data_IF_003612233957
#
_entry.id   IF_003612233957
#
_cell.length_a   1.000
_cell.length_b   1.000
_cell.length_c   1.000
_cell.angle_alpha   90.00
_cell.angle_beta   90.00
_cell.angle_gamma   90.00
#
_symmetry.space_group_name_H-M   'P 1'
#
loop_
_entity.id
_entity.type
_entity.pdbx_description
1 polymer ?
#
# COMPACT_ATOMS: atom_id res chain seq x y z
N UNK A 1 21.19 -8.73 5.04
CA UNK A 1 19.62 -8.18 4.94
C UNK A 1 19.07 -9.52 4.92
N UNK A 2 17.80 -9.60 6.38
CA UNK A 2 17.00 -10.74 6.73
C UNK A 2 15.95 -10.83 6.03
N UNK A 3 15.15 -12.14 5.91
CA UNK A 3 13.86 -12.03 5.24
C UNK A 3 12.63 -11.27 6.21
N UNK A 4 12.70 -11.05 7.30
CA UNK A 4 12.50 -9.66 7.76
C UNK A 4 12.65 -8.24 7.33
N UNK A 5 13.70 -8.00 7.03
CA UNK A 5 14.05 -6.39 6.36
C UNK A 5 13.77 -6.64 4.93
N UNK A 6 13.69 -7.75 4.51
CA UNK A 6 13.11 -7.81 2.96
C UNK A 6 11.94 -7.78 2.69
N UNK A 7 11.23 -8.22 3.71
CA UNK A 7 9.69 -8.05 4.12
C UNK A 7 8.94 -6.11 4.34
N UNK A 8 9.69 -5.78 5.02
CA UNK A 8 9.66 -4.72 5.35
C UNK A 8 9.52 -3.61 3.79
N UNK A 9 11.35 -3.87 3.27
CA UNK A 9 11.24 -3.14 2.23
C UNK A 9 10.10 -3.37 1.66
N UNK A 10 9.63 -4.40 1.19
CA UNK A 10 8.53 -4.93 -0.02
C UNK A 10 7.05 -4.51 0.46
N UNK A 11 7.05 -4.22 1.86
CA UNK A 11 5.82 -3.48 2.03
C UNK A 11 5.88 -1.98 1.51
N UNK A 12 7.53 -1.64 2.07
CA UNK A 12 6.97 -0.29 2.02
C UNK A 12 7.25 0.16 0.13
N UNK A 13 7.46 -0.75 -0.57
CA UNK A 13 7.65 -0.67 -2.06
C UNK A 13 6.26 -0.56 -2.43
N UNK A 14 5.55 -1.99 -2.12
CA UNK A 14 4.24 -2.04 -2.78
C UNK A 14 3.14 -1.23 -2.36
N UNK A 15 3.19 -0.32 -1.04
CA UNK A 15 2.93 0.95 -0.36
C UNK A 15 3.08 1.98 -1.65
N UNK A 16 4.12 2.71 -1.48
CA UNK A 16 4.93 3.59 -2.82
C UNK A 16 4.15 3.31 -3.92
N UNK A 17 4.48 2.29 -4.57
CA UNK A 17 3.96 1.74 -6.12
C UNK A 17 2.12 2.16 -5.80
N UNK A 18 1.91 1.61 -4.55
CA UNK A 18 0.05 1.85 -4.67
C UNK A 18 -0.09 3.50 -4.88
N UNK A 19 0.26 4.21 -3.84
CA UNK A 19 0.39 5.59 -3.94
C UNK A 19 0.46 6.18 -5.28
N UNK A 20 1.42 5.89 -5.68
CA UNK A 20 1.92 6.49 -7.47
C UNK A 20 0.92 5.96 -8.29
N UNK A 21 0.43 4.92 -7.76
CA UNK A 21 -0.60 4.73 -9.32
C UNK A 21 -2.03 5.26 -8.79
N UNK A 22 -2.52 5.64 -7.95
CA UNK A 22 -3.45 6.31 -7.92
C UNK A 22 -3.28 7.84 -8.20
N UNK A 23 -2.08 8.51 -7.73
CA UNK A 23 -1.69 9.63 -8.35
C UNK A 23 -1.40 9.86 -10.00
N UNK A 24 -1.07 8.87 -10.53
CA UNK A 24 -1.18 8.30 -11.98
C UNK A 24 -2.64 8.55 -12.54
N UNK A 25 -3.44 7.57 -12.11
CA UNK A 25 -5.01 7.22 -11.83
C UNK A 25 -5.86 9.04 -12.34
N UNK A 26 -5.49 9.58 -11.58
CA UNK A 26 -5.85 10.81 -11.22
C UNK A 26 -5.41 11.64 -12.79
N UNK A 27 -4.27 11.96 -12.38
CA UNK A 27 -3.39 13.04 -13.74
C UNK A 27 -4.09 11.99 -15.13
N UNK A 28 -4.25 10.82 -15.62
CA UNK A 28 -4.22 10.25 -16.55
C UNK A 28 -5.96 10.82 -16.86
N UNK A 29 -6.78 10.34 -15.88
CA UNK A 29 -8.15 10.79 -15.83
C UNK A 29 -8.29 12.50 -16.24
N UNK A 30 -7.48 13.38 -15.93
CA UNK A 30 -7.50 14.72 -15.80
C UNK A 30 -7.05 15.08 -17.50
N UNK A 31 -6.42 14.35 -18.09
CA UNK A 31 -5.43 13.76 -19.60
C UNK A 31 -6.29 13.72 -20.91
N UNK A 32 -7.96 13.40 -20.00
CA UNK A 32 -8.62 12.44 -20.72
C UNK A 32 -8.72 11.11 -21.02
N UNK A 33 -7.55 10.49 -20.81
CA UNK A 33 -6.98 8.39 -20.89
C UNK A 33 -8.10 7.93 -19.53
N UNK A 34 -9.36 7.63 -20.29
CA UNK A 34 -10.12 6.97 -18.69
C UNK A 34 -9.68 5.26 -18.54
N UNK A 35 -9.54 4.69 -19.84
CA UNK A 35 -8.93 3.28 -19.71
C UNK A 35 -7.52 3.54 -19.32
N UNK A 36 -6.33 4.08 -19.21
CA UNK A 36 -4.89 4.39 -18.36
C UNK A 36 -5.72 5.00 -17.16
N UNK A 37 -6.41 5.36 -16.71
CA UNK A 37 -6.97 5.80 -15.41
C UNK A 37 -6.75 4.45 -14.98
N UNK A 38 -8.07 3.80 -15.65
CA UNK A 38 -8.56 2.66 -14.85
C UNK A 38 -7.65 1.51 -14.82
N UNK A 39 -6.42 1.46 -15.73
CA UNK A 39 -5.71 0.12 -15.61
C UNK A 39 -4.45 0.96 -14.43
N UNK A 40 -4.12 2.07 -14.04
CA UNK A 40 -3.61 2.08 -12.68
C UNK A 40 -4.28 2.01 -11.76
N UNK A 41 -5.89 1.90 -11.31
CA UNK A 41 -5.99 2.09 -10.21
C UNK A 41 -6.49 0.56 -9.99
N UNK A 42 -6.52 -0.49 -11.18
CA UNK A 42 -6.18 -1.66 -11.19
C UNK A 42 -4.76 -2.48 -10.74
N UNK A 43 -3.72 -1.96 -11.11
CA UNK A 43 -2.72 -2.13 -10.26
C UNK A 43 -2.38 -1.49 -8.94
N UNK A 44 -3.08 -0.22 -8.72
CA UNK A 44 -2.98 0.12 -7.36
C UNK A 44 -4.24 -1.11 -6.86
N UNK A 45 -4.64 -1.26 -6.93
CA UNK A 45 -5.39 -2.49 -6.09
C UNK A 45 -4.74 -3.59 -6.05
N UNK A 46 -3.72 -4.30 -6.71
CA UNK A 46 -2.80 -5.46 -6.62
C UNK A 46 -1.76 -4.73 -5.68
N UNK A 47 -1.46 -3.61 -5.55
CA UNK A 47 -0.06 -3.15 -4.77
C UNK A 47 -0.87 -3.64 -3.05
N UNK A 48 -2.11 -3.00 -2.97
CA UNK A 48 -2.57 -2.79 -2.14
C UNK A 48 -2.98 -4.70 -1.51
N UNK A 49 -3.10 -5.65 -2.37
CA UNK A 49 -2.92 -6.89 -2.23
C UNK A 49 -2.04 -7.61 -1.75
N UNK A 50 -0.84 -7.17 -2.62
CA UNK A 50 0.73 -7.35 -2.08
C UNK A 50 1.28 -6.73 -1.00
N UNK A 51 1.18 -5.21 -0.30
CA UNK A 51 1.29 -4.73 1.04
C UNK A 51 0.44 -5.92 1.80
N UNK A 52 -0.76 -5.59 1.71
CA UNK A 52 -0.88 -6.85 2.99
C UNK A 52 -0.58 -8.27 3.08
N UNK A 53 -0.37 -8.59 2.19
CA UNK A 53 0.41 -9.97 2.25
C UNK A 53 1.28 -10.12 2.84
N UNK A 54 2.39 -9.06 2.50
CA UNK A 54 3.54 -8.89 3.14
C UNK A 54 3.26 -8.54 4.80
N UNK A 55 2.56 -7.64 5.10
CA UNK A 55 2.18 -7.00 6.16
C UNK A 55 1.84 -7.92 7.05
N UNK A 56 0.47 -9.40 6.44
CA UNK A 56 0.32 -10.59 7.14
C UNK A 56 1.31 -11.18 7.34
N UNK A 57 2.61 -11.53 6.93
CA UNK A 57 3.69 -12.38 6.92
C UNK A 57 4.49 -11.94 7.87
N UNK A 58 4.47 -10.41 8.15
CA UNK A 58 5.30 -9.53 9.49
C UNK A 58 4.38 -9.95 10.71
N UNK A 59 3.38 -9.89 10.73
CA UNK A 59 2.18 -10.24 12.02
C UNK A 59 2.07 -9.03 12.22
N UNK A 60 1.77 -7.98 10.85
CA UNK A 60 1.47 -6.79 11.40
C UNK A 60 0.09 -6.23 11.43
N UNK A 61 -1.23 -7.58 11.25
CA UNK A 61 -2.22 -7.78 11.40
C UNK A 61 -2.73 -8.53 12.59
N UNK A 62 -3.25 -7.63 13.56
CA UNK A 62 -3.79 -7.84 15.03
C UNK A 62 -5.08 -8.23 15.16
N UNK A 63 -5.15 -8.00 16.46
CA UNK A 63 -7.27 -7.57 17.09
C UNK A 63 -7.00 -5.91 16.53
N UNK A 64 -8.91 -5.77 16.49
CA UNK A 64 -8.87 -4.24 16.02
C UNK A 64 -8.22 -3.22 17.02
N UNK A 65 -8.49 -3.11 18.41
CA UNK A 65 -7.86 -3.17 19.65
C UNK A 65 -6.56 -2.49 19.59
N UNK A 66 -5.74 -3.75 19.17
CA UNK A 66 -4.31 -3.70 18.69
C UNK A 66 -3.93 -2.78 17.67
N UNK A 67 -4.74 -3.05 16.63
CA UNK A 67 -4.63 -2.22 15.34
C UNK A 67 -4.47 -0.95 15.71
N UNK A 68 -5.82 -0.41 16.47
CA UNK A 68 -6.07 1.17 16.73
C UNK A 68 -4.81 1.53 17.88
N UNK A 69 -4.41 0.70 18.47
CA UNK A 69 -2.90 1.26 19.29
C UNK A 69 -1.89 1.60 18.36
N UNK A 70 -1.92 0.49 17.69
CA UNK A 70 -0.64 0.81 16.92
C UNK A 70 -0.75 1.94 16.01
N UNK A 71 -1.94 2.50 15.43
CA UNK A 71 -2.41 3.99 14.54
C UNK A 71 -2.14 4.91 15.55
N UNK A 72 -2.72 5.09 16.72
CA UNK A 72 -2.41 6.27 17.74
C UNK A 72 -0.88 6.25 17.70
N UNK A 73 0.11 5.22 18.29
CA UNK A 73 1.32 5.23 18.33
C UNK A 73 1.58 6.00 16.78
N UNK A 74 1.46 5.57 15.78
CA UNK A 74 1.90 6.15 14.95
C UNK A 74 1.64 7.44 14.32
N UNK A 75 0.75 7.90 14.91
CA UNK A 75 0.62 9.41 14.53
C UNK A 75 0.65 10.38 15.37
N UNK A 76 1.38 10.05 16.57
CA UNK A 76 1.53 11.24 18.03
C UNK A 76 2.80 11.44 17.33
N UNK A 77 2.98 12.27 16.76
CA UNK A 77 4.30 13.17 17.10
C UNK A 77 4.16 14.19 18.25
#
# INVERSE_FOLDING_TARGET
>A
MSTSDNLKEAFAGESQANRMYLAFAKKAQQDGFAQVAKLFRAAAAAETVHAHAHFRVMGGIKGTEENLQVAIEGEGF
#
